data_IF_609465611467
#
_entry.id   IF_609465611467
#
_cell.length_a   1.000
_cell.length_b   1.000
_cell.length_c   1.000
_cell.angle_alpha   90.00
_cell.angle_beta   90.00
_cell.angle_gamma   90.00
#
_symmetry.space_group_name_H-M   'P 1'
#
loop_
_entity.id
_entity.type
_entity.pdbx_description
1 polymer ?
#
# COMPACT_ATOMS: atom_id res chain seq x y z
N UNK A 1 10.95 -3.46 18.70
CA UNK A 1 10.54 -3.77 17.74
C UNK A 1 11.88 -3.22 16.78
N UNK A 2 12.89 -3.91 16.13
CA UNK A 2 13.67 -3.72 15.28
C UNK A 2 12.89 -3.49 13.72
N UNK A 3 12.86 -2.68 12.84
CA UNK A 3 11.91 -3.03 11.95
C UNK A 3 12.58 -3.68 10.77
N UNK A 4 12.12 -4.88 10.19
CA UNK A 4 13.08 -5.85 8.93
C UNK A 4 13.22 -5.35 7.81
N UNK A 5 12.85 -4.08 7.77
CA UNK A 5 12.87 -3.11 7.15
C UNK A 5 13.01 -1.22 7.29
N UNK A 6 14.20 -0.64 7.35
CA UNK A 6 14.09 0.50 7.97
C UNK A 6 14.21 1.25 6.98
N UNK A 7 14.44 1.21 5.51
CA UNK A 7 13.75 1.51 4.68
C UNK A 7 12.77 1.89 4.37
N UNK A 8 11.86 1.20 4.30
CA UNK A 8 10.51 1.05 3.80
C UNK A 8 9.72 1.11 4.96
N UNK A 9 10.45 1.59 6.03
CA UNK A 9 9.29 1.81 7.29
C UNK A 9 9.31 3.42 7.20
N UNK A 10 10.84 4.08 6.80
CA UNK A 10 11.06 5.48 6.46
C UNK A 10 10.33 5.92 5.14
N UNK A 11 10.14 5.27 3.95
CA UNK A 11 9.69 5.52 2.98
C UNK A 11 7.99 5.33 3.36
N UNK A 12 7.35 4.81 4.06
CA UNK A 12 5.95 4.63 3.86
C UNK A 12 5.52 5.96 4.73
N UNK A 13 6.06 6.08 5.85
CA UNK A 13 6.19 7.56 6.72
C UNK A 13 6.57 8.71 5.87
N UNK A 14 7.25 8.97 4.90
CA UNK A 14 7.20 9.75 3.91
C UNK A 14 6.12 9.84 2.86
N UNK A 15 5.93 8.78 2.33
CA UNK A 15 5.35 8.81 0.99
C UNK A 15 3.46 9.16 1.45
N UNK A 16 3.29 8.51 2.89
CA UNK A 16 1.66 8.71 3.56
C UNK A 16 1.34 9.91 3.92
N UNK A 17 2.24 11.02 3.99
CA UNK A 17 2.16 12.61 3.96
C UNK A 17 1.77 13.23 2.88
N UNK A 18 2.05 12.20 1.71
CA UNK A 18 1.39 13.20 0.10
C UNK A 18 0.58 12.61 -0.31
N UNK A 19 -0.95 12.94 -0.73
CA UNK A 19 -1.72 12.28 -1.68
C UNK A 19 -1.40 11.62 -2.75
N UNK A 20 -0.89 12.87 -3.51
CA UNK A 20 -0.71 12.26 -4.93
C UNK A 20 0.18 11.39 -5.06
N UNK A 21 0.86 10.75 -4.07
CA UNK A 21 1.83 9.67 -4.28
C UNK A 21 1.17 8.73 -3.55
N UNK A 22 0.14 8.75 -2.64
CA UNK A 22 -1.14 7.63 -2.05
C UNK A 22 -1.97 7.38 -3.10
N UNK A 23 -2.79 8.11 -3.82
CA UNK A 23 -3.20 7.68 -4.82
C UNK A 23 -2.73 6.53 -6.00
N UNK A 24 -1.57 5.99 -6.17
CA UNK A 24 -0.77 5.35 -6.89
C UNK A 24 0.12 4.33 -5.98
N UNK A 25 -0.33 3.93 -4.60
CA UNK A 25 0.54 3.44 -4.11
C UNK A 25 -0.44 2.11 -3.49
N UNK A 26 0.25 0.81 -3.79
CA UNK A 26 -0.39 -0.26 -2.84
C UNK A 26 1.03 -0.63 -1.87
N UNK A 27 0.27 -0.74 -0.40
CA UNK A 27 0.94 -1.11 0.87
C UNK A 27 0.41 -2.71 1.15
N UNK A 28 1.15 -3.66 0.70
CA UNK A 28 1.02 -4.99 1.12
C UNK A 28 1.51 -5.19 2.62
N UNK A 29 1.11 -5.47 3.89
CA UNK A 29 1.27 -6.02 4.98
C UNK A 29 0.91 -7.39 5.58
N UNK A 30 1.78 -7.96 6.57
CA UNK A 30 1.37 -9.38 6.92
C UNK A 30 -0.08 -9.31 7.63
N UNK A 31 -0.89 -10.32 7.14
CA UNK A 31 -1.83 -10.59 7.52
C UNK A 31 -2.03 -10.54 9.26
N UNK A 32 -0.95 -10.91 9.76
CA UNK A 32 -1.00 -10.54 11.38
C UNK A 32 -0.93 -9.33 11.87
N UNK A 33 -0.65 -8.28 11.06
CA UNK A 33 -0.60 -7.40 11.15
C UNK A 33 -1.70 -6.26 11.18
N UNK A 34 -2.75 -6.64 10.11
CA UNK A 34 -4.69 -6.35 9.90
C UNK A 34 -4.94 -5.42 11.33
N UNK A 35 -5.13 -5.89 12.27
CA UNK A 35 -5.23 -5.71 13.35
C UNK A 35 -4.47 -5.08 14.80
N UNK A 36 -3.23 -5.02 14.29
CA UNK A 36 -2.11 -5.15 15.12
C UNK A 36 -2.32 -3.21 16.17
N UNK A 37 -2.48 -3.82 17.06
CA UNK A 37 -1.93 -2.35 17.11
C UNK A 37 -0.13 -1.22 17.23
N UNK A 38 0.08 -0.94 16.27
CA UNK A 38 1.03 -0.63 16.25
C UNK A 38 1.13 0.25 15.15
N UNK A 39 2.57 1.21 15.39
CA UNK A 39 2.77 2.49 15.29
C UNK A 39 2.31 2.57 13.37
N UNK A 40 2.66 1.80 12.76
CA UNK A 40 2.99 1.29 11.08
C UNK A 40 1.29 1.29 11.03
N UNK A 41 0.61 0.36 11.61
CA UNK A 41 -1.08 0.68 11.19
C UNK A 41 -1.67 1.68 11.71
N UNK A 42 -1.12 2.32 12.68
CA UNK A 42 -2.67 3.29 13.37
C UNK A 42 -1.88 5.01 12.55
N UNK A 43 -0.77 4.67 12.00
CA UNK A 43 0.02 5.76 11.38
C UNK A 43 -0.10 6.18 10.34
N UNK A 44 0.68 5.73 9.21
CA UNK A 44 1.25 5.59 7.84
C UNK A 44 0.37 4.96 7.34
N UNK A 45 0.16 3.71 7.88
CA UNK A 45 -1.20 2.74 6.85
C UNK A 45 -2.71 3.70 6.79
N UNK A 46 -3.12 3.25 8.13
CA UNK A 46 -4.17 4.77 8.00
C UNK A 46 -4.34 5.83 7.23
N UNK A 47 -3.32 6.44 7.02
CA UNK A 47 -2.83 7.94 6.66
C UNK A 47 -2.82 7.99 5.43
N UNK A 48 -2.35 6.96 4.52
CA UNK A 48 -2.54 6.35 3.07
C UNK A 48 -3.63 5.91 2.82
N UNK A 49 -4.73 4.90 3.33
CA UNK A 49 -5.83 4.21 3.08
C UNK A 49 -6.62 5.71 3.04
N UNK A 50 -6.73 6.72 3.78
CA UNK A 50 -7.64 7.97 4.14
C UNK A 50 -7.56 8.67 2.10
N UNK A 51 -5.95 9.00 2.25
CA UNK A 51 -5.94 9.21 0.57
C UNK A 51 -5.65 8.49 -0.71
N UNK A 52 -6.54 7.56 -0.48
CA UNK A 52 -6.58 6.70 -1.31
C UNK A 52 -5.91 5.67 -1.91
N UNK A 53 -4.58 5.57 -1.33
CA UNK A 53 -4.06 4.14 -0.72
C UNK A 53 -4.37 2.67 -1.25
N UNK A 54 -4.35 1.66 -2.25
CA UNK A 54 -4.19 0.56 -1.75
C UNK A 54 -3.66 -0.36 -0.63
N UNK A 55 -4.82 -0.65 0.35
CA UNK A 55 -3.88 -1.39 1.22
C UNK A 55 -4.37 -2.42 0.80
N UNK A 56 -3.50 -3.75 1.59
CA UNK A 56 -4.03 -4.94 1.36
C UNK A 56 -3.13 -5.95 2.59
N UNK A 57 -3.62 -6.67 3.46
CA UNK A 57 -3.07 -7.36 4.59
C UNK A 57 -3.28 -9.20 3.77
N UNK A 58 -2.21 -10.00 3.79
CA UNK A 58 -1.88 -10.88 2.95
C UNK A 58 -0.79 -11.75 4.00
N UNK A 59 -1.06 -13.06 3.89
CA UNK A 59 -0.23 -14.24 4.17
C UNK A 59 1.39 -14.16 3.25
N UNK A 60 2.41 -13.11 3.38
CA UNK A 60 3.36 -13.13 2.56
C UNK A 60 3.72 -14.64 2.18
N UNK A 61 3.24 -15.70 2.86
CA UNK A 61 3.76 -16.72 2.02
C UNK A 61 3.07 -17.48 0.89
N UNK A 62 1.60 -16.51 0.72
CA UNK A 62 1.09 -16.98 -0.27
C UNK A 62 1.25 -15.85 -1.37
N UNK A 63 2.46 -16.00 -2.08
CA UNK A 63 2.93 -15.37 -2.95
C UNK A 63 2.10 -14.95 -4.53
N UNK A 64 1.17 -16.10 -4.37
CA UNK A 64 0.24 -16.09 -5.41
C UNK A 64 -0.62 -14.94 -5.54
N UNK A 65 -1.21 -15.16 -4.37
CA UNK A 65 -2.22 -14.32 -3.76
C UNK A 65 -1.59 -12.85 -3.63
N UNK A 66 -0.22 -12.36 -3.46
CA UNK A 66 0.31 -10.88 -3.35
C UNK A 66 0.51 -10.72 -4.71
N UNK A 67 0.81 -11.58 -6.00
CA UNK A 67 0.93 -11.43 -7.53
C UNK A 67 -0.27 -10.87 -7.96
N UNK A 68 -1.39 -11.47 -7.56
CA UNK A 68 -2.58 -11.49 -8.17
C UNK A 68 -3.29 -10.10 -7.68
N UNK A 69 -2.98 -9.37 -6.71
CA UNK A 69 -3.49 -8.28 -5.88
C UNK A 69 -2.43 -7.11 -6.59
N UNK A 70 -1.18 -7.28 -6.83
CA UNK A 70 -0.44 -6.22 -7.42
C UNK A 70 -0.88 -6.09 -9.29
N UNK A 71 -1.44 -7.11 -9.39
CA UNK A 71 -1.43 -7.03 -10.85
C UNK A 71 -3.10 -6.75 -11.08
N UNK A 72 -3.77 -6.93 -10.12
CA UNK A 72 -5.08 -5.93 -10.12
C UNK A 72 -5.22 -4.61 -9.79
N UNK A 73 -3.90 -3.97 -8.99
CA UNK A 73 -3.49 -2.91 -8.68
C UNK A 73 -3.07 -1.94 -10.09
N UNK A 74 -2.36 -2.66 -10.83
CA UNK A 74 -1.58 -2.16 -12.07
C UNK A 74 -2.53 -2.17 -13.11
N UNK A 75 -3.49 -3.06 -13.42
CA UNK A 75 -4.59 -3.09 -14.00
C UNK A 75 -5.61 -1.85 -13.79
N UNK A 76 -6.09 -1.56 -12.54
CA UNK A 76 -6.78 -0.27 -12.67
C UNK A 76 -5.91 1.48 -12.67
N UNK A 77 -4.60 1.56 -12.31
CA UNK A 77 -3.68 1.90 -12.45
C UNK A 77 -3.39 2.67 -14.47
N UNK A 78 -3.55 1.31 -14.85
CA UNK A 78 -3.08 1.64 -16.25
C UNK A 78 -4.63 1.81 -17.17
N UNK A 79 -5.92 1.60 -16.85
CA UNK A 79 -7.24 1.67 -16.86
C UNK A 79 -7.14 3.36 -16.74
N UNK A 80 -7.20 4.00 -15.71
CA UNK A 80 -7.28 5.44 -14.99
C UNK A 80 -6.62 6.59 -15.58
N UNK A 81 -4.82 5.73 -16.12
CA UNK A 81 -3.91 6.43 -17.41
C UNK A 81 -4.55 6.66 -18.60
N UNK A 82 -4.91 5.40 -19.25
CA UNK A 82 -5.71 5.52 -20.18
C UNK A 82 -6.93 6.60 -20.63
N UNK A 83 -8.07 6.28 -19.51
CA UNK A 83 -8.94 7.72 -19.48
C UNK A 83 -8.56 8.64 -19.30
N UNK A 84 -7.46 9.01 -18.79
CA UNK A 84 -7.00 10.06 -18.91
C UNK A 84 -6.18 10.70 -20.04
N UNK A 85 -5.58 10.21 -20.71
CA UNK A 85 -5.19 10.43 -22.52
C UNK A 85 -6.25 10.52 -23.62
N UNK A 86 -7.69 10.35 -23.01
CA UNK A 86 -8.78 10.32 -24.21
C UNK A 86 -9.67 11.68 -24.01
N UNK A 87 -8.97 12.53 -22.87
CA UNK A 87 -9.66 13.68 -23.02
C UNK A 87 -8.45 14.80 -22.92
#
# INVERSE_FOLDING_TARGET
>A
MIVDSPGSFAEIGAFSMKEEICRKMIVISDIAHEGSDGYVRNGPVILSESFGAEVRFVDLSAVDLTEHFIKQFLAKLSQKHRAKLII
#
